data_IF_582823681775
#
_entry.id   IF_582823681775
#
_cell.length_a   1.000
_cell.length_b   1.000
_cell.length_c   1.000
_cell.angle_alpha   90.00
_cell.angle_beta   90.00
_cell.angle_gamma   90.00
#
_symmetry.space_group_name_H-M   'P 1'
#
loop_
_entity.id
_entity.type
_entity.pdbx_description
1 polymer ?
#
# COMPACT_ATOMS: atom_id res chain seq x y z
N UNK A 1 4.27 15.10 -39.15
CA UNK A 1 5.24 15.08 -37.51
C UNK A 1 4.39 14.91 -36.36
N UNK A 2 4.65 13.71 -35.53
CA UNK A 2 3.74 13.56 -34.52
C UNK A 2 3.62 14.75 -33.24
N UNK A 3 2.98 15.11 -32.58
CA UNK A 3 2.95 15.99 -31.47
C UNK A 3 3.63 15.44 -30.57
N UNK A 4 4.35 16.14 -29.79
CA UNK A 4 5.22 15.91 -28.62
C UNK A 4 4.54 14.85 -27.68
N UNK A 5 3.05 15.41 -27.63
CA UNK A 5 2.11 15.25 -26.81
C UNK A 5 1.94 13.72 -26.87
N UNK A 6 1.88 13.49 -28.12
CA UNK A 6 1.67 11.85 -28.30
C UNK A 6 2.46 10.88 -28.32
N UNK A 7 3.60 11.11 -27.95
CA UNK A 7 4.73 10.38 -26.85
C UNK A 7 5.12 9.89 -26.04
N UNK A 8 4.29 10.93 -24.75
CA UNK A 8 4.41 10.64 -23.79
C UNK A 8 3.97 9.43 -23.02
N UNK A 9 4.80 8.86 -22.39
CA UNK A 9 4.08 7.42 -21.84
C UNK A 9 4.39 7.52 -19.97
N UNK A 10 3.45 7.32 -19.91
CA UNK A 10 3.62 6.92 -17.91
C UNK A 10 4.45 5.66 -17.80
N UNK A 11 5.46 5.34 -17.14
CA UNK A 11 6.79 4.44 -16.67
C UNK A 11 6.42 4.23 -15.46
N UNK A 12 5.74 5.14 -14.14
CA UNK A 12 5.76 4.66 -12.70
C UNK A 12 4.56 5.48 -12.34
N UNK A 13 3.86 5.19 -11.71
CA UNK A 13 2.83 6.32 -10.52
C UNK A 13 3.51 6.01 -8.91
N UNK A 14 3.81 6.82 -8.49
CA UNK A 14 4.29 7.20 -7.07
C UNK A 14 2.98 7.45 -5.95
N UNK A 15 2.49 7.01 -5.43
CA UNK A 15 1.43 7.66 -4.51
C UNK A 15 1.91 7.64 -2.99
N UNK A 16 1.55 8.00 -1.95
CA UNK A 16 1.31 8.11 -0.31
C UNK A 16 -0.19 8.34 -0.15
N UNK A 17 -0.47 7.83 0.79
CA UNK A 17 -1.33 8.04 1.93
C UNK A 17 -0.67 7.25 3.48
N UNK A 18 -1.64 7.97 4.60
CA UNK A 18 -1.91 7.38 5.91
C UNK A 18 -2.67 6.71 6.17
N UNK A 19 -2.53 5.74 6.76
CA UNK A 19 -3.92 5.13 8.17
C UNK A 19 -3.60 5.74 9.44
N UNK A 20 -5.11 6.01 9.71
CA UNK A 20 -5.41 7.00 10.95
C UNK A 20 -4.66 6.50 12.34
N UNK A 21 -3.97 5.39 12.34
CA UNK A 21 -3.43 5.29 13.80
C UNK A 21 -1.69 4.21 12.95
N UNK A 22 -1.01 4.11 14.63
CA UNK A 22 -0.22 3.04 14.37
C UNK A 22 -0.22 1.91 14.11
N UNK A 23 1.08 1.42 13.61
CA UNK A 23 0.69 0.00 13.38
C UNK A 23 2.34 -0.97 13.77
N UNK A 24 1.50 -1.73 14.17
CA UNK A 24 2.79 -2.95 14.33
C UNK A 24 3.20 -3.57 13.89
N UNK A 25 4.30 -3.58 13.07
CA UNK A 25 4.58 -4.07 11.50
C UNK A 25 5.24 -5.26 11.78
N UNK A 26 5.84 -5.92 13.28
CA UNK A 26 5.78 -7.05 13.11
C UNK A 26 4.66 -7.90 13.19
N UNK A 27 3.42 -7.96 14.08
CA UNK A 27 2.45 -8.39 13.74
C UNK A 27 1.96 -8.17 12.25
N UNK A 28 2.08 -7.23 11.89
CA UNK A 28 1.15 -7.10 10.46
C UNK A 28 2.14 -8.39 9.46
N UNK A 29 3.20 -8.28 9.61
CA UNK A 29 4.59 -9.47 8.88
C UNK A 29 3.96 -10.84 9.04
N UNK A 30 3.72 -11.30 10.74
CA UNK A 30 3.36 -12.22 10.42
C UNK A 30 1.98 -12.86 10.38
N UNK A 31 0.67 -11.99 10.09
CA UNK A 31 -0.73 -12.27 10.14
C UNK A 31 -0.68 -11.92 8.51
N UNK A 32 0.00 -11.00 7.80
CA UNK A 32 -0.20 -10.65 6.25
C UNK A 32 0.39 -11.30 5.00
N UNK A 33 0.09 -12.60 4.79
CA UNK A 33 0.63 -13.56 3.60
C UNK A 33 1.64 -12.71 3.17
N UNK A 34 2.50 -12.90 2.04
CA UNK A 34 3.45 -12.14 1.74
C UNK A 34 4.03 -10.72 1.56
N UNK A 35 3.94 -10.32 3.25
CA UNK A 35 4.91 -9.15 3.65
C UNK A 35 5.86 -9.58 4.14
N UNK A 36 6.84 -8.97 3.69
CA UNK A 36 8.33 -8.94 3.96
C UNK A 36 8.42 -7.76 4.79
N UNK A 37 8.67 -8.29 6.13
CA UNK A 37 9.56 -6.87 7.30
C UNK A 37 10.91 -7.46 8.01
N UNK A 38 11.84 -6.55 7.38
CA UNK A 38 13.18 -6.61 8.42
C UNK A 38 13.64 -5.47 8.68
N UNK A 39 13.46 -5.09 9.91
CA UNK A 39 13.82 -3.62 10.19
C UNK A 39 15.26 -3.58 10.37
N UNK A 40 16.56 -4.71 10.02
CA UNK A 40 17.61 -4.17 10.20
C UNK A 40 18.39 -3.64 8.88
N UNK A 41 17.37 -4.13 7.91
CA UNK A 41 17.48 -4.02 6.50
C UNK A 41 16.64 -2.78 6.12
N UNK A 42 15.23 -2.42 6.33
CA UNK A 42 14.69 -1.82 5.81
C UNK A 42 13.36 -1.22 7.24
N UNK A 43 13.00 -0.10 7.61
CA UNK A 43 12.38 0.58 8.62
C UNK A 43 10.96 0.22 8.59
N UNK A 44 10.21 -0.34 7.10
CA UNK A 44 9.22 -0.70 6.46
C UNK A 44 8.80 -2.07 6.20
N UNK A 45 7.38 -2.55 6.20
CA UNK A 45 6.86 -3.59 5.62
C UNK A 45 6.86 -3.22 4.01
N UNK A 46 7.52 -4.58 3.34
CA UNK A 46 7.22 -4.75 1.90
C UNK A 46 6.21 -5.66 1.60
N UNK A 47 5.15 -5.01 0.74
CA UNK A 47 4.05 -5.90 0.44
C UNK A 47 3.79 -5.71 -0.47
N UNK A 48 3.79 -7.04 -1.74
CA UNK A 48 3.69 -6.95 -3.67
C UNK A 48 2.13 -7.60 -3.33
N UNK A 49 1.08 -6.53 -4.61
CA UNK A 49 0.26 -7.14 -4.27
C UNK A 49 0.53 -7.32 -6.12
N UNK A 50 -0.58 -8.61 -6.55
CA UNK A 50 -0.53 -9.19 -8.12
C UNK A 50 -1.34 -8.30 -8.38
N UNK A 51 -2.51 -7.74 -8.40
CA UNK A 51 -3.74 -7.57 -8.57
C UNK A 51 -4.25 -6.03 -7.89
N UNK A 52 -3.90 -4.78 -8.14
CA UNK A 52 -2.98 -4.22 -9.47
C UNK A 52 -1.35 -4.42 -9.14
N UNK A 53 -0.77 -4.86 -9.74
CA UNK A 53 0.68 -5.19 -9.82
C UNK A 53 1.50 -4.23 -9.24
N UNK A 54 1.90 -4.07 -7.90
CA UNK A 54 2.22 -2.71 -7.41
C UNK A 54 3.06 -3.22 -6.15
N UNK A 55 4.10 -2.24 -5.77
CA UNK A 55 4.47 -2.50 -4.35
C UNK A 55 3.95 -1.42 -3.36
N UNK A 56 3.73 -2.15 -2.18
CA UNK A 56 3.10 -1.28 -1.18
C UNK A 56 4.60 -0.91 0.08
N UNK A 57 4.78 0.05 0.79
CA UNK A 57 5.59 0.14 1.68
C UNK A 57 5.41 1.01 2.62
N UNK A 58 5.02 0.11 4.14
CA UNK A 58 4.18 0.50 5.14
C UNK A 58 4.76 0.78 6.31
N UNK A 59 4.68 1.84 6.76
CA UNK A 59 5.73 2.54 8.44
C UNK A 59 4.90 2.15 9.25
N UNK A 60 5.48 2.21 10.93
CA UNK A 60 5.01 1.69 11.88
C UNK A 60 4.07 2.80 12.01
N UNK A 61 4.15 4.35 11.50
CA UNK A 61 3.50 5.52 12.15
C UNK A 61 2.28 5.53 10.90
N UNK A 62 1.38 4.34 10.11
CA UNK A 62 0.35 4.20 9.40
C UNK A 62 0.59 5.03 7.61
N UNK A 63 1.75 5.09 7.93
CA UNK A 63 2.14 5.75 6.52
C UNK A 63 2.18 4.69 5.72
N UNK A 64 1.42 5.09 4.14
CA UNK A 64 1.90 4.12 3.34
C UNK A 64 2.09 4.60 1.93
N UNK A 65 2.86 3.88 1.41
CA UNK A 65 3.70 4.16 0.12
C UNK A 65 3.12 2.99 -1.09
N UNK A 66 2.28 3.33 -2.26
CA UNK A 66 2.46 2.45 -3.19
C UNK A 66 3.50 3.20 -4.62
N UNK A 67 3.74 2.26 -4.73
CA UNK A 67 4.87 2.30 -6.18
C UNK A 67 4.56 1.42 -7.48
N UNK A 68 4.66 1.15 -8.48
CA UNK A 68 4.68 0.54 -10.04
C UNK A 68 3.99 0.00 -10.04
N UNK A 69 2.94 0.95 -10.37
CA UNK A 69 1.59 0.86 -11.05
C UNK A 69 1.48 1.72 -12.24
N UNK A 70 1.05 1.94 -13.69
CA UNK A 70 0.92 2.61 -14.50
C UNK A 70 -0.28 3.94 -14.09
N UNK A 71 -1.11 3.57 -13.63
CA UNK A 71 -2.18 4.74 -13.54
C UNK A 71 -2.40 4.89 -12.22
N UNK A 72 -3.03 6.34 -11.70
CA UNK A 72 -3.26 6.54 -10.55
C UNK A 72 -4.38 5.61 -9.85
N UNK A 73 -5.41 4.97 -10.13
CA UNK A 73 -6.44 4.12 -10.36
C UNK A 73 -5.68 2.98 -9.48
N UNK A 74 -4.45 2.42 -10.14
CA UNK A 74 -3.60 1.43 -9.69
C UNK A 74 -3.59 1.50 -8.02
N UNK A 75 -2.94 2.57 -7.69
CA UNK A 75 -2.68 3.03 -6.23
C UNK A 75 -3.46 3.27 -5.39
N UNK A 76 -5.21 3.60 -5.81
CA UNK A 76 -6.04 4.09 -4.97
C UNK A 76 -6.69 2.49 -5.11
N UNK A 77 -6.94 1.33 -5.97
CA UNK A 77 -7.06 0.05 -5.43
C UNK A 77 -6.01 -1.09 -4.73
N UNK A 78 -5.49 -0.25 -4.83
CA UNK A 78 -4.27 -0.96 -4.24
C UNK A 78 -4.15 -0.40 -2.22
N UNK A 79 -4.70 0.61 -2.16
CA UNK A 79 -4.83 1.16 -0.75
C UNK A 79 -6.38 0.67 -0.36
N UNK A 80 -7.19 0.65 -1.23
CA UNK A 80 -8.65 -0.10 -0.69
C UNK A 80 -8.35 -1.85 -0.86
N UNK A 81 -7.42 -2.45 -1.07
CA UNK A 81 -7.01 -3.89 -0.93
C UNK A 81 -6.04 -4.01 0.43
N UNK A 82 -5.30 -3.21 0.17
CA UNK A 82 -4.69 -3.48 2.01
C UNK A 82 -5.38 -2.61 2.73
N UNK A 83 -5.81 -1.79 2.69
CA UNK A 83 -6.99 -1.62 4.34
C UNK A 83 -7.76 -2.75 4.49
N UNK A 84 -8.91 -3.06 3.67
CA UNK A 84 -9.72 -4.18 3.85
C UNK A 84 -8.97 -5.53 4.51
N UNK A 85 -7.46 -6.21 3.62
CA UNK A 85 -6.64 -6.75 4.37
C UNK A 85 -6.45 -6.36 5.84
N UNK A 86 -5.77 -5.77 6.59
CA UNK A 86 -5.85 -5.62 7.47
C UNK A 86 -7.01 -5.01 8.60
N UNK A 87 -8.35 -4.85 8.18
CA UNK A 87 -9.11 -4.96 8.80
C UNK A 87 -9.90 -6.35 8.96
N UNK A 88 -9.67 -7.33 8.16
CA UNK A 88 -10.12 -8.43 8.09
C UNK A 88 -9.07 -9.65 9.20
N UNK A 89 -8.17 -9.10 9.28
CA UNK A 89 -7.23 -9.36 10.44
C UNK A 89 -7.19 -9.10 11.83
N UNK A 90 -7.99 -7.96 11.53
CA UNK A 90 -7.88 -7.36 13.31
C UNK A 90 -6.85 -6.42 13.40
N UNK A 91 -5.67 -6.04 12.82
CA UNK A 91 -5.04 -5.28 12.82
C UNK A 91 -5.42 -3.86 13.10
N UNK A 92 -6.14 -3.05 12.18
CA UNK A 92 -6.94 -1.67 12.64
C UNK A 92 -8.08 -1.31 13.80
N UNK A 93 -7.16 -1.10 15.06
CA UNK A 93 -8.38 -0.62 15.69
C UNK A 93 -9.51 -0.04 15.78
N UNK A 94 -10.89 -0.44 15.43
CA UNK A 94 -11.97 0.48 15.55
C UNK A 94 -12.81 1.06 14.29
N UNK A 95 -12.02 0.25 13.08
CA UNK A 95 -12.69 0.64 11.59
C UNK A 95 -14.02 0.46 11.65
N UNK A 96 -14.66 -1.03 12.28
CA UNK A 96 -15.85 -1.26 12.72
C UNK A 96 -17.12 -0.75 13.25
N UNK A 97 -17.00 0.82 13.32
CA UNK A 97 -17.83 1.53 14.07
C UNK A 97 -18.22 2.96 12.95
N UNK A 98 -17.96 2.80 11.70
CA UNK A 98 -18.10 4.11 11.14
C UNK A 98 -19.19 3.52 9.82
N UNK A 99 -20.30 2.13 10.03
CA UNK A 99 -21.11 1.75 9.50
C UNK A 99 -22.30 2.25 10.19
N UNK A 100 -22.28 3.48 10.30
CA UNK A 100 -23.59 3.93 11.08
C UNK A 100 -23.62 6.05 10.05
#
# INVERSE_FOLDING_TARGET
MEDPKDTITIENVVASTAIEQELDLSRVAMDLEGADYDPEQFPGLVYRLDEPSVVALLFGSGKLVITGGKHPVDAEHAVDTIDSRLEDLGLLDGYGDRAK
#
